data_IF_381319492489
#
_entry.id   IF_381319492489
#
_cell.length_a   1.000
_cell.length_b   1.000
_cell.length_c   1.000
_cell.angle_alpha   90.00
_cell.angle_beta   90.00
_cell.angle_gamma   90.00
#
_symmetry.space_group_name_H-M   'P 1'
#
loop_
_entity.id
_entity.type
_entity.pdbx_description
1 polymer ?
#
# COMPACT_ATOMS: atom_id res chain seq x y z
N UNK A 1 -6.38 5.96 -7.78
CA UNK A 1 -6.13 7.18 -6.77
C UNK A 1 -6.10 6.99 -5.42
N UNK A 2 -6.30 6.11 -4.84
CA UNK A 2 -5.96 6.45 -3.89
C UNK A 2 -4.62 6.00 -2.97
N UNK A 3 -4.48 4.87 -3.76
CA UNK A 3 -2.61 4.82 -4.07
C UNK A 3 -1.81 5.77 -4.03
N UNK A 4 -2.15 6.55 -4.67
CA UNK A 4 -1.06 7.99 -5.40
C UNK A 4 -1.59 8.97 -4.04
N UNK A 5 -2.84 9.21 -3.46
CA UNK A 5 -3.14 10.13 -2.45
C UNK A 5 -1.96 9.51 -1.06
N UNK A 6 -2.64 8.62 -0.74
CA UNK A 6 -1.92 8.17 0.87
C UNK A 6 -1.26 6.93 1.12
N UNK A 7 -1.34 6.07 0.03
CA UNK A 7 -1.77 4.83 -0.08
C UNK A 7 0.00 4.21 -0.52
N UNK A 8 1.04 5.04 -0.94
CA UNK A 8 2.32 4.97 -1.35
C UNK A 8 3.05 5.23 0.13
N UNK A 9 2.48 6.47 0.74
CA UNK A 9 2.60 7.02 2.15
C UNK A 9 2.46 5.84 3.04
N UNK A 10 1.66 5.42 2.83
CA UNK A 10 1.76 3.99 3.91
C UNK A 10 2.37 2.43 3.69
N UNK A 11 2.61 2.55 2.65
CA UNK A 11 3.35 1.42 1.97
C UNK A 11 4.84 1.36 2.20
N UNK A 12 5.59 3.10 2.17
CA UNK A 12 6.95 2.73 1.89
C UNK A 12 7.25 4.20 2.88
N UNK A 13 6.56 4.68 3.77
CA UNK A 13 6.58 5.70 4.47
C UNK A 13 8.12 5.46 5.14
N UNK A 14 8.97 6.22 5.82
CA UNK A 14 9.68 6.27 6.71
C UNK A 14 8.47 6.17 8.03
N UNK A 15 8.37 5.44 9.01
CA UNK A 15 7.18 5.30 10.34
C UNK A 15 7.85 3.55 11.07
N UNK A 16 7.03 3.55 12.05
CA UNK A 16 6.64 1.90 12.37
C UNK A 16 6.41 0.97 11.64
N UNK A 17 7.21 0.15 11.96
CA UNK A 17 6.98 -1.63 11.63
C UNK A 17 5.22 -2.14 11.11
N UNK A 18 4.19 -1.47 11.72
CA UNK A 18 2.94 -1.40 11.24
C UNK A 18 2.46 -0.39 10.10
N UNK A 19 3.14 0.82 10.31
CA UNK A 19 2.44 2.55 9.06
C UNK A 19 3.28 2.79 8.83
N UNK A 20 3.68 3.24 7.78
CA UNK A 20 4.80 4.22 7.31
C UNK A 20 3.95 5.83 7.60
N UNK A 21 4.63 6.74 8.18
CA UNK A 21 4.06 7.89 8.70
C UNK A 21 4.52 9.45 7.36
N UNK A 22 5.62 8.81 6.36
CA UNK A 22 6.06 9.74 5.72
C UNK A 22 5.36 9.54 3.79
N UNK A 23 6.08 10.52 3.27
CA UNK A 23 5.31 11.01 1.25
C UNK A 23 4.29 10.51 1.16
N UNK A 24 3.10 11.54 1.89
CA UNK A 24 2.01 11.72 1.49
C UNK A 24 2.56 12.25 0.01
N UNK A 25 1.15 12.07 -0.88
CA UNK A 25 1.01 12.73 -2.01
C UNK A 25 2.43 12.23 -3.48
N UNK A 26 3.19 11.68 -3.10
CA UNK A 26 4.66 11.49 -3.78
C UNK A 26 5.53 12.52 -3.14
N UNK A 27 5.56 13.42 -2.48
CA UNK A 27 6.15 14.77 -2.11
C UNK A 27 7.44 13.82 -1.62
N UNK A 28 8.70 14.19 -2.02
CA UNK A 28 9.95 14.22 -2.11
C UNK A 28 10.36 12.26 -2.06
N UNK A 29 9.47 11.48 -2.67
CA UNK A 29 10.39 10.53 -3.19
C UNK A 29 11.17 10.51 -4.61
N UNK A 30 11.96 10.18 -4.30
CA UNK A 30 13.51 9.96 -5.42
C UNK A 30 13.11 8.97 -6.69
N UNK A 31 12.19 8.45 -6.09
CA UNK A 31 11.86 7.33 -7.28
C UNK A 31 10.63 6.78 -7.97
N UNK A 32 10.60 7.74 -8.75
CA UNK A 32 9.32 7.10 -9.49
C UNK A 32 8.52 5.94 -10.22
N UNK A 33 9.69 5.72 -10.29
CA UNK A 33 9.72 4.06 -11.37
C UNK A 33 9.29 3.29 -10.05
N UNK A 34 9.56 3.18 -8.84
CA UNK A 34 8.96 2.28 -8.02
C UNK A 34 8.06 2.65 -7.10
N UNK A 35 7.31 4.17 -7.12
CA UNK A 35 5.93 4.36 -7.18
C UNK A 35 5.12 3.60 -8.12
N UNK A 36 5.58 3.52 -9.43
CA UNK A 36 4.93 3.29 -10.69
C UNK A 36 4.73 1.93 -10.36
N UNK A 37 5.73 0.43 -10.56
CA UNK A 37 5.88 -0.65 -10.17
C UNK A 37 4.93 -0.89 -8.89
N UNK A 38 4.67 -0.51 -7.83
CA UNK A 38 3.91 -0.82 -6.73
C UNK A 38 2.57 -0.36 -7.33
N UNK A 39 2.28 0.67 -7.91
CA UNK A 39 1.07 1.18 -8.21
C UNK A 39 0.50 0.07 -9.61
N UNK A 40 0.88 -0.32 -10.09
CA UNK A 40 0.50 -1.59 -10.95
C UNK A 40 0.29 -2.53 -10.92
N UNK A 41 0.91 -3.01 -9.11
CA UNK A 41 0.81 -3.95 -8.24
C UNK A 41 -0.79 -4.01 -7.54
N UNK A 42 -0.62 -2.93 -7.15
CA UNK A 42 -2.19 -2.52 -6.48
C UNK A 42 -3.40 -2.28 -7.12
N UNK A 43 -3.18 -1.77 -8.57
CA UNK A 43 -4.06 -1.98 -9.46
C UNK A 43 -4.98 -3.27 -9.71
N UNK A 44 -4.08 -3.98 -10.27
CA UNK A 44 -4.21 -5.24 -10.52
C UNK A 44 -5.06 -6.46 -9.19
N UNK A 45 -4.17 -6.05 -8.29
CA UNK A 45 -5.02 -6.25 -6.72
C UNK A 45 -6.04 -6.07 -6.62
N UNK A 46 -6.41 -4.70 -6.77
CA UNK A 46 -8.00 -4.25 -6.99
C UNK A 46 -9.20 -5.07 -7.80
N UNK A 47 -8.69 -5.29 -8.90
CA UNK A 47 -9.36 -5.23 -10.29
C UNK A 47 -9.64 -6.60 -9.74
N UNK A 48 -9.05 -7.61 -9.12
CA UNK A 48 -9.26 -9.22 -9.39
C UNK A 48 -10.00 -9.43 -7.47
N UNK A 49 -10.06 -8.57 -6.93
CA UNK A 49 -10.53 -8.25 -5.54
C UNK A 49 -11.95 -7.98 -6.10
N UNK A 50 -12.65 -6.78 -6.68
CA UNK A 50 -13.47 -6.22 -7.20
C UNK A 50 -14.48 -7.01 -7.99
N UNK A 51 -13.70 -8.02 -8.76
CA UNK A 51 -13.89 -8.88 -9.63
C UNK A 51 -15.05 -10.10 -9.01
N UNK A 52 -14.82 -10.31 -8.24
CA UNK A 52 -15.72 -11.06 -7.46
C UNK A 52 -16.95 -10.42 -6.64
N UNK A 53 -17.41 -9.68 -6.72
CA UNK A 53 -18.07 -8.19 -5.88
C UNK A 53 -19.30 -8.05 -6.99
N UNK A 54 -18.97 -7.71 -8.32
CA UNK A 54 -19.81 -7.30 -9.45
C UNK A 54 -20.80 -7.93 -9.71
N UNK A 55 -21.18 -9.08 -8.98
CA UNK A 55 -22.55 -9.68 -9.59
C UNK A 55 -23.55 -9.24 -8.67
N UNK A 56 -23.46 -8.09 -7.35
CA UNK A 56 -24.85 -8.12 -6.84
C UNK A 56 -24.40 -6.66 -5.90
N UNK A 57 -23.94 -5.94 -6.55
CA UNK A 57 -23.57 -4.55 -5.74
C UNK A 57 -23.51 -3.44 -6.54
N UNK A 58 -24.66 -2.41 -5.60
CA UNK A 58 -25.04 -1.24 -6.33
C UNK A 58 -23.02 -0.66 -6.60
N UNK A 59 -23.71 -0.05 -7.99
CA UNK A 59 -22.46 0.92 -8.82
C UNK A 59 -21.78 1.83 -7.31
N UNK A 60 -22.88 2.63 -6.24
CA UNK A 60 -21.69 3.15 -5.41
C UNK A 60 -21.10 2.63 -4.52
N UNK A 61 -21.53 1.27 -4.29
CA UNK A 61 -20.95 0.39 -2.99
C UNK A 61 -19.28 -0.09 -3.92
N UNK A 62 -19.27 -0.65 -5.34
CA UNK A 62 -18.13 -0.48 -5.61
C UNK A 62 -17.06 0.00 -6.06
N UNK A 63 -17.24 1.49 -6.23
CA UNK A 63 -16.67 2.96 -6.16
C UNK A 63 -16.10 3.05 -4.28
N UNK A 64 -16.83 2.58 -3.46
CA UNK A 64 -16.00 3.10 -1.97
C UNK A 64 -15.30 1.66 -1.78
N UNK A 65 -15.57 0.61 -1.92
CA UNK A 65 -14.73 -0.93 -1.83
C UNK A 65 -13.99 -0.31 -2.87
N UNK A 66 -13.42 -0.02 -4.20
CA UNK A 66 -12.20 0.01 -5.02
C UNK A 66 -11.85 1.20 -3.88
N UNK A 67 -12.04 2.59 -3.58
CA UNK A 67 -11.00 3.06 -2.60
C UNK A 67 -10.66 2.44 -0.97
N UNK A 68 -11.26 2.10 -0.71
CA UNK A 68 -10.84 1.44 1.14
C UNK A 68 -10.23 0.00 0.41
N UNK A 69 -9.79 -0.40 -0.58
CA UNK A 69 -9.48 -1.61 -0.91
C UNK A 69 -7.89 -1.02 -1.74
N UNK A 70 -7.63 0.01 -2.23
CA UNK A 70 -6.52 0.47 -2.99
C UNK A 70 -5.89 1.43 -1.98
N UNK A 71 -6.52 1.88 -1.02
CA UNK A 71 -5.96 3.20 -0.09
C UNK A 71 -5.63 2.67 1.20
N UNK A 72 -6.47 1.88 1.44
CA UNK A 72 -6.04 0.98 3.15
C UNK A 72 -5.71 -0.76 3.09
N UNK A 73 -6.21 -1.53 2.50
CA UNK A 73 -6.01 -2.84 2.85
C UNK A 73 -4.89 -3.28 2.06
N UNK A 74 -4.59 -2.75 1.08
CA UNK A 74 -3.31 -2.91 -0.06
C UNK A 74 -2.25 -2.63 0.33
N UNK A 75 -2.06 -1.14 1.06
CA UNK A 75 -0.50 -0.31 1.26
C UNK A 75 -0.20 -1.13 2.92
N UNK A 76 -1.33 -1.42 3.37
CA UNK A 76 -0.88 -1.69 4.70
C UNK A 76 -0.19 -2.94 4.55
N UNK A 77 -1.15 -3.93 4.16
CA UNK A 77 -0.21 -5.23 3.54
C UNK A 77 0.82 -5.75 2.28
N UNK A 78 1.54 -4.39 2.18
CA UNK A 78 2.61 -4.21 1.11
C UNK A 78 3.10 -3.85 2.29
N UNK A 79 2.98 -2.88 3.39
CA UNK A 79 4.17 -2.48 4.33
C UNK A 79 4.51 -3.38 5.29
N UNK A 80 4.29 -4.29 5.79
CA UNK A 80 4.50 -5.68 6.75
C UNK A 80 4.79 -6.70 5.83
N UNK A 81 4.99 -6.55 4.54
CA UNK A 81 5.80 -7.95 3.82
C UNK A 81 6.98 -7.38 2.73
N UNK A 82 7.10 -5.85 2.75
CA UNK A 82 7.72 -5.35 1.35
C UNK A 82 8.54 -4.34 1.88
N UNK A 83 8.25 -3.90 3.50
CA UNK A 83 8.74 -2.71 3.78
C UNK A 83 9.76 -3.07 4.55
N UNK A 84 11.00 -2.69 4.99
CA UNK A 84 12.68 -3.06 5.35
C UNK A 84 12.06 -2.71 7.03
N UNK A 85 10.84 -2.28 7.60
CA UNK A 85 10.80 -2.05 9.24
C UNK A 85 9.59 -2.57 9.39
N UNK A 86 9.06 -3.43 8.09
CA UNK A 86 7.72 -4.29 8.07
C UNK A 86 8.00 -5.48 9.12
N UNK A 87 6.39 -5.50 10.03
CA UNK A 87 6.87 -6.73 10.75
C UNK A 87 6.49 -8.03 10.75
N UNK A 88 6.58 -8.42 9.38
CA UNK A 88 7.33 -9.87 9.03
C UNK A 88 8.29 -10.06 7.81
N UNK A 89 9.15 -8.86 7.80
CA UNK A 89 10.07 -8.80 6.87
C UNK A 89 11.04 -9.76 7.80
N UNK A 90 11.51 -10.79 7.64
CA UNK A 90 12.76 -11.46 7.84
C UNK A 90 14.08 -10.83 7.92
N UNK A 91 14.08 -10.15 7.21
CA UNK A 91 15.46 -8.74 7.23
C UNK A 91 15.46 -8.03 8.53
N UNK A 92 14.50 -7.77 9.36
CA UNK A 92 14.32 -6.93 10.51
C UNK A 92 15.56 -7.98 11.62
N UNK A 93 15.21 -9.21 11.48
CA UNK A 93 16.27 -10.10 12.36
C UNK A 93 17.73 -10.17 12.42
N UNK A 94 18.17 -9.17 11.11
CA UNK A 94 19.39 -9.67 10.96
C UNK A 94 19.98 -8.08 10.63
N UNK A 95 19.50 -7.24 11.12
CA UNK A 95 19.91 -5.40 11.39
C UNK A 95 19.91 -5.45 12.83
N UNK A 96 21.72 -5.11 13.09
CA UNK A 96 21.64 -4.65 14.66
C UNK A 96 20.97 -3.65 15.48
N UNK A 97 20.43 -4.08 16.04
CA UNK A 97 19.29 -2.98 16.60
C UNK A 97 20.55 -1.93 17.25
N UNK A 98 19.71 -0.30 16.78
CA UNK A 98 20.04 0.98 17.00
C UNK A 98 19.09 1.50 17.45
N UNK A 99 18.94 1.74 18.47
CA UNK A 99 18.12 1.96 19.60
C UNK A 99 17.60 3.17 18.54
#
# INVERSE_FOLDING_TARGET
>A
MAYWLHGYAFAFGEGSGFIGSKYFLTLGSPNLCHFFFNYARCAVATTVALGAVIERTEPIGYLISSYVFAGFVYPIASHWVWDVHGFFNPLQSKLPVQV
#
